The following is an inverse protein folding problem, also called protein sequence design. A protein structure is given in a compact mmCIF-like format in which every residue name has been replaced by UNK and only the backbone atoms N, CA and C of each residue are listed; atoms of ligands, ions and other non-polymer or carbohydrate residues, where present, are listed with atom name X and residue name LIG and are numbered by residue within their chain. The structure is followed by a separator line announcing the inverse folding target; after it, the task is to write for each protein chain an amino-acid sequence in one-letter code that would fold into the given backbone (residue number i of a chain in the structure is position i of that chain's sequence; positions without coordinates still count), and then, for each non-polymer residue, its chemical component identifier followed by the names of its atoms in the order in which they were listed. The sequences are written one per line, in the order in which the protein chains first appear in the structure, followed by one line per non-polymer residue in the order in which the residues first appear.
data_IF_325989387748
#
_entry.id   IF_325989387748
#
_cell.length_a   1.000
_cell.length_b   1.000
_cell.length_c   1.000
_cell.angle_alpha   90.00
_cell.angle_beta   90.00
_cell.angle_gamma   90.00
#
_symmetry.space_group_name_H-M   'P 1'
#
loop_
_entity.id
_entity.type
_entity.pdbx_description
1 polymer ?
#
# COMPACT_ATOMS: atom_id res chain seq x y z
N UNK A 1 -18.19 25.95 16.92
CA UNK A 1 -19.02 24.96 17.68
C UNK A 1 -18.54 23.73 17.87
N UNK A 2 -18.11 23.33 16.30
CA UNK A 2 -17.25 21.95 15.99
C UNK A 2 -16.04 21.42 16.87
N UNK A 3 -15.14 22.47 16.70
CA UNK A 3 -13.75 22.30 17.54
C UNK A 3 -13.88 22.41 19.03
N UNK A 4 -15.07 22.88 19.65
CA UNK A 4 -15.43 22.83 21.38
C UNK A 4 -15.69 21.64 21.47
N UNK A 5 -16.52 20.82 20.92
CA UNK A 5 -16.57 19.59 21.04
C UNK A 5 -15.81 18.44 20.69
N UNK A 6 -14.70 18.75 19.86
CA UNK A 6 -13.70 17.81 19.93
C UNK A 6 -12.12 18.09 21.22
N UNK A 7 -12.22 19.09 21.55
CA UNK A 7 -11.84 19.94 22.57
C UNK A 7 -12.44 18.95 23.77
N UNK A 8 -13.17 19.02 23.69
CA UNK A 8 -13.91 18.89 25.64
C UNK A 8 -14.17 17.08 25.40
N UNK A 9 -14.03 16.53 24.17
CA UNK A 9 -13.59 15.11 24.16
C UNK A 9 -12.42 14.46 24.42
N UNK A 10 -11.01 15.12 23.83
CA UNK A 10 -9.65 14.93 24.11
C UNK A 10 -9.57 15.33 25.46
N UNK A 11 -9.97 16.15 26.51
CA UNK A 11 -9.77 16.38 27.68
C UNK A 11 -10.64 15.55 28.01
N UNK A 12 -11.87 14.86 28.03
CA UNK A 12 -12.72 13.48 28.48
C UNK A 12 -11.71 12.67 28.64
N UNK A 13 -10.81 12.07 27.54
CA UNK A 13 -10.28 11.29 27.50
C UNK A 13 -9.09 10.97 28.72
N UNK A 14 -8.14 12.23 28.82
CA UNK A 14 -7.61 12.50 30.22
C UNK A 14 -7.62 12.16 31.39
N UNK A 15 -9.05 12.12 31.62
CA UNK A 15 -9.58 12.04 33.04
C UNK A 15 -9.65 10.33 33.40
N UNK A 16 -8.98 9.43 32.46
CA UNK A 16 -9.51 7.88 32.74
C UNK A 16 -8.38 7.96 34.06
N UNK A 17 -9.08 7.49 35.75
CA UNK A 17 -8.79 7.51 36.19
C UNK A 17 -7.71 5.62 36.22
N UNK A 18 -6.01 6.78 36.34
CA UNK A 18 -4.95 5.16 36.59
C UNK A 18 -5.32 4.30 37.38
N UNK A 19 -6.49 3.23 37.33
CA UNK A 19 -6.45 2.36 38.52
C UNK A 19 -5.41 1.49 38.16
N UNK A 20 -4.33 1.62 39.06
CA UNK A 20 -3.39 0.71 39.19
C UNK A 20 -3.83 -0.83 39.53
N UNK A 21 -3.80 -1.01 38.22
CA UNK A 21 -4.18 -2.65 37.91
C UNK A 21 -2.72 -3.44 37.98
N UNK A 22 -2.33 -3.49 39.34
CA UNK A 22 -0.78 -4.30 39.99
C UNK A 22 -1.69 -5.68 39.46
N UNK A 23 -1.93 -5.95 38.75
CA UNK A 23 -1.79 -7.47 37.42
C UNK A 23 -0.46 -7.77 37.64
N UNK A 24 -0.11 -9.22 38.41
CA UNK A 24 1.14 -9.31 38.64
C UNK A 24 1.17 -10.08 37.39
N UNK A 25 2.54 -9.67 36.55
CA UNK A 25 2.82 -9.73 35.51
C UNK A 25 3.37 -10.94 34.68
N UNK A 26 2.98 -12.17 35.13
CA UNK A 26 3.31 -13.54 35.39
C UNK A 26 3.33 -13.64 34.09
N UNK A 27 4.50 -14.00 33.12
CA UNK A 27 4.99 -14.56 32.24
C UNK A 27 4.27 -15.89 32.07
N UNK A 28 3.20 -16.48 31.60
CA UNK A 28 3.00 -17.24 31.69
C UNK A 28 3.47 -18.65 30.26
N UNK A 29 3.40 -18.12 28.53
CA UNK A 29 3.71 -18.67 27.83
C UNK A 29 5.00 -18.25 27.60
N UNK A 30 6.42 -18.89 27.11
CA UNK A 30 7.22 -18.71 26.16
C UNK A 30 7.88 -17.74 26.81
N UNK A 31 8.38 -18.05 28.41
CA UNK A 31 9.30 -17.13 28.99
C UNK A 31 10.52 -16.76 28.65
N UNK A 32 11.30 -17.53 28.00
CA UNK A 32 12.67 -17.33 27.72
C UNK A 32 12.71 -16.91 25.98
N UNK A 33 11.56 -16.65 25.47
CA UNK A 33 11.39 -16.27 23.93
C UNK A 33 12.16 -14.87 23.75
N UNK A 34 11.70 -14.09 24.89
CA UNK A 34 12.33 -12.71 24.91
C UNK A 34 14.02 -13.13 25.35
N UNK A 35 14.41 -13.78 25.37
CA UNK A 35 15.98 -13.78 25.81
C UNK A 35 16.86 -14.34 24.84
N UNK A 36 16.05 -15.00 23.53
CA UNK A 36 16.94 -14.76 22.27
C UNK A 36 16.93 -13.76 21.76
N UNK A 37 18.20 -14.06 20.90
CA UNK A 37 18.83 -12.70 19.93
C UNK A 37 18.00 -12.61 18.47
N UNK A 38 17.68 -14.00 18.08
CA UNK A 38 17.01 -13.96 16.95
C UNK A 38 16.13 -14.61 16.67
N UNK A 39 14.88 -14.26 16.21
CA UNK A 39 13.93 -15.02 15.37
C UNK A 39 13.14 -15.30 14.64
N UNK A 40 12.89 -16.62 14.13
CA UNK A 40 12.52 -16.47 12.16
C UNK A 40 10.87 -16.81 12.43
N UNK A 41 10.24 -16.71 11.40
CA UNK A 41 8.80 -17.41 11.13
C UNK A 41 8.25 -17.07 9.51
N UNK A 42 6.96 -17.41 9.75
CA UNK A 42 6.53 -16.67 8.53
C UNK A 42 5.46 -15.62 8.54
N UNK A 43 5.18 -15.09 7.38
CA UNK A 43 3.98 -14.00 7.41
C UNK A 43 3.09 -14.43 6.44
N UNK A 44 1.52 -14.39 6.77
CA UNK A 44 0.30 -14.48 5.36
C UNK A 44 0.00 -13.50 5.98
N UNK A 45 -0.27 -12.48 4.79
CA UNK A 45 -1.28 -11.24 4.80
C UNK A 45 -1.83 -11.17 4.03
N UNK A 46 -3.04 -10.73 4.07
CA UNK A 46 -4.42 -10.00 3.15
C UNK A 46 -3.39 -7.87 2.89
N UNK A 47 -3.29 -8.16 1.11
CA UNK A 47 -3.05 -6.80 0.68
C UNK A 47 -4.33 -5.66 0.12
N UNK A 48 -4.31 -4.74 0.30
CA UNK A 48 -5.19 -4.06 -0.38
C UNK A 48 -4.50 -2.79 -1.44
N UNK A 49 -4.32 -3.15 -2.51
CA UNK A 49 -3.72 -1.95 -3.70
C UNK A 49 -4.49 -1.52 -4.10
N UNK A 50 -3.79 0.45 -4.13
CA UNK A 50 -4.13 1.48 -4.52
C UNK A 50 -3.54 1.96 -5.22
N UNK A 51 -3.57 3.46 -5.68
CA UNK A 51 -2.89 4.16 -6.56
C UNK A 51 -3.54 5.43 -5.76
N UNK A 52 -2.60 6.55 -5.63
CA UNK A 52 -2.78 7.71 -5.15
C UNK A 52 -2.28 8.54 -6.72
N UNK A 53 -3.71 8.95 -7.03
CA UNK A 53 -3.59 9.59 -8.29
C UNK A 53 -3.65 11.31 -8.08
N UNK A 54 -2.94 12.15 -8.70
CA UNK A 54 -2.59 13.55 -8.88
C UNK A 54 -3.14 13.82 -10.43
N UNK A 55 -4.23 14.11 -10.89
CA UNK A 55 -4.70 14.77 -12.30
C UNK A 55 -3.89 15.69 -12.66
N UNK A 56 -3.29 15.58 -14.08
CA UNK A 56 -2.61 17.49 -14.00
C UNK A 56 -3.99 18.20 -14.20
N UNK A 57 -3.62 19.83 -13.63
CA UNK A 57 -4.17 21.03 -13.58
C UNK A 57 -4.64 21.33 -15.19
N UNK A 58 -5.63 21.59 -14.68
CA UNK A 58 -6.50 22.05 -16.67
C UNK A 58 -6.86 20.69 -17.48
N UNK A 59 -6.87 19.01 -16.83
CA UNK A 59 -6.88 18.23 -17.76
C UNK A 59 -8.42 18.03 -18.55
N UNK A 60 -9.38 19.01 -18.23
CA UNK A 60 -10.94 19.18 -18.77
C UNK A 60 -10.00 20.68 -19.87
N UNK A 61 -9.48 20.79 -20.16
CA UNK A 61 -9.42 21.58 -21.36
C UNK A 61 -7.59 21.39 -22.21
N UNK A 62 -7.43 19.73 -21.85
CA UNK A 62 -6.26 19.34 -23.01
C UNK A 62 -6.90 18.56 -23.82
N UNK A 63 -7.19 18.59 -24.83
CA UNK A 63 -7.62 17.78 -26.21
C UNK A 63 -6.15 17.12 -26.46
N UNK A 64 -6.61 15.67 -26.74
CA UNK A 64 -5.99 14.72 -27.49
C UNK A 64 -6.31 14.63 -29.20
N UNK A 65 -5.18 14.22 -30.02
CA UNK A 65 -5.66 13.98 -30.99
C UNK A 65 -5.64 12.49 -31.05
N UNK A 66 -6.43 12.08 -32.35
CA UNK A 66 -6.50 10.41 -32.41
C UNK A 66 -4.88 9.59 -32.45
N UNK A 67 -4.23 10.48 -32.83
CA UNK A 67 -2.59 9.73 -32.56
C UNK A 67 -2.14 8.92 -31.23
N UNK A 68 -2.92 10.21 -30.10
CA UNK A 68 -2.35 9.78 -29.11
C UNK A 68 -3.51 9.18 -28.31
N UNK A 69 -4.55 8.75 -28.98
CA UNK A 69 -5.87 8.37 -28.51
C UNK A 69 -6.65 7.14 -29.65
N UNK A 70 -4.88 6.24 -29.47
CA UNK A 70 -4.98 4.96 -30.70
C UNK A 70 -6.41 4.08 -30.36
N UNK A 71 -6.56 4.36 -28.62
CA UNK A 71 -7.43 2.66 -28.70
C UNK A 71 -9.11 2.90 -28.92
N UNK A 72 -9.09 4.04 -29.74
CA UNK A 72 -10.82 4.74 -30.42
C UNK A 72 -10.16 5.47 -30.88
N UNK A 73 -11.18 5.03 -32.30
CA UNK A 73 -11.44 5.45 -33.92
C UNK A 73 -12.08 7.40 -33.58
N UNK A 74 -11.41 8.34 -33.86
CA UNK A 74 -12.19 9.74 -33.77
C UNK A 74 -11.35 10.87 -33.78
N UNK A 75 -11.78 11.74 -34.06
CA UNK A 75 -10.84 12.99 -34.24
C UNK A 75 -10.57 13.89 -33.28
N UNK A 76 -10.79 13.64 -32.16
CA UNK A 76 -10.25 14.47 -31.09
C UNK A 76 -10.96 13.71 -29.72
N UNK A 77 -10.30 13.32 -28.52
CA UNK A 77 -10.40 12.92 -27.50
C UNK A 77 -10.47 13.94 -26.12
N UNK A 78 -10.95 14.37 -25.20
CA UNK A 78 -10.74 14.43 -23.73
C UNK A 78 -11.00 13.58 -22.51
N UNK A 79 -9.86 14.10 -21.64
CA UNK A 79 -9.94 13.06 -20.52
C UNK A 79 -10.27 13.73 -19.40
N UNK A 80 -11.70 13.31 -19.18
CA UNK A 80 -12.58 13.99 -18.17
C UNK A 80 -12.32 13.16 -16.53
N UNK A 81 -11.63 12.42 -16.35
CA UNK A 81 -11.40 11.72 -14.66
C UNK A 81 -10.66 10.67 -14.63
N UNK A 82 -9.80 10.15 -14.24
CA UNK A 82 -9.23 9.08 -13.72
C UNK A 82 -9.14 9.29 -12.08
N UNK A 83 -9.45 8.22 -12.16
CA UNK A 83 -9.65 7.36 -10.82
C UNK A 83 -8.87 5.82 -10.48
N UNK A 84 -9.15 5.65 -9.51
CA UNK A 84 -8.33 4.46 -9.01
C UNK A 84 -9.15 3.13 -8.32
N UNK A 85 -9.24 2.53 -8.45
CA UNK A 85 -10.16 1.09 -8.05
C UNK A 85 -9.10 0.64 -7.34
N UNK A 86 -9.64 0.10 -5.73
CA UNK A 86 -9.20 -0.86 -5.25
C UNK A 86 -9.05 -2.55 -5.36
N UNK A 87 -7.94 -3.04 -5.46
CA UNK A 87 -7.92 -4.55 -5.39
C UNK A 87 -7.60 -5.20 -4.21
N UNK A 88 -7.88 -6.78 -4.02
CA UNK A 88 -7.20 -7.43 -2.94
C UNK A 88 -6.23 -8.11 -3.36
N UNK A 89 -5.16 -8.75 -2.91
CA UNK A 89 -4.12 -8.96 -3.40
C UNK A 89 -4.16 -10.27 -2.04
N UNK A 90 -2.50 -10.61 -1.78
CA UNK A 90 -2.38 -11.94 -0.66
C UNK A 90 -0.62 -11.32 -1.04
N UNK A 91 0.27 -11.25 0.24
CA UNK A 91 1.46 -11.67 0.47
C UNK A 91 1.72 -13.04 1.28
N UNK A 92 3.22 -13.40 1.12
CA UNK A 92 3.71 -14.34 1.48
C UNK A 92 4.50 -13.97 1.91
N UNK A 93 5.62 -14.52 2.74
CA UNK A 93 6.97 -14.15 3.05
C UNK A 93 7.89 -14.94 4.82
N UNK A 94 9.11 -14.61 4.72
CA UNK A 94 9.98 -14.68 6.08
C UNK A 94 9.93 -13.74 7.05
N UNK A 95 9.37 -14.36 8.06
CA UNK A 95 10.29 -12.80 8.97
C UNK A 95 11.30 -13.35 9.69
N UNK A 96 12.27 -12.27 9.90
CA UNK A 96 13.89 -12.26 10.52
C UNK A 96 13.50 -11.24 11.34
N UNK A 97 13.13 -11.44 12.85
CA UNK A 97 13.24 -10.29 13.53
C UNK A 97 14.34 -10.74 14.85
N UNK A 98 16.01 -9.55 14.29
CA UNK A 98 16.95 -9.54 15.38
C UNK A 98 16.49 -8.60 16.26
N UNK A 99 17.13 -8.82 17.30
CA UNK A 99 16.47 -8.20 18.72
C UNK A 99 17.58 -7.07 18.78
N UNK A 100 17.16 -5.59 19.14
CA UNK A 100 18.47 -4.74 19.16
C UNK A 100 18.39 -3.99 21.29
N UNK A 101 16.90 -4.77 21.48
CA UNK A 101 17.44 -4.12 23.18
C UNK A 101 16.14 -4.99 24.05
N UNK A 102 15.98 -4.16 24.85
CA UNK A 102 14.48 -4.53 25.46
C UNK A 102 12.75 -3.67 24.70
N UNK A 103 13.20 -3.53 24.32
CA UNK A 103 11.60 -2.26 23.55
C UNK A 103 12.12 -2.45 21.95
N UNK A 104 13.45 -2.83 21.47
CA UNK A 104 13.39 -2.21 19.89
C UNK A 104 13.75 -3.36 19.27
N UNK A 105 13.00 -3.89 18.16
CA UNK A 105 13.84 -5.14 17.21
C UNK A 105 14.11 -4.37 15.87
N UNK A 106 14.85 -5.07 15.09
CA UNK A 106 15.15 -4.90 13.82
C UNK A 106 14.28 -6.04 12.97
N UNK A 107 13.40 -5.81 12.15
CA UNK A 107 12.71 -6.42 11.25
C UNK A 107 13.27 -7.07 9.95
N UNK A 108 13.32 -8.03 9.00
CA UNK A 108 13.59 -7.88 7.70
C UNK A 108 12.42 -9.64 7.65
N UNK A 109 11.21 -8.64 6.16
CA UNK A 109 10.53 -9.76 5.63
C UNK A 109 10.71 -9.67 4.67
N UNK A 110 11.55 -10.56 3.76
CA UNK A 110 11.70 -11.01 2.12
C UNK A 110 10.12 -11.41 2.18
N UNK A 111 9.46 -10.71 1.10
CA UNK A 111 8.07 -11.35 0.83
C UNK A 111 7.74 -11.21 -1.21
N UNK A 112 6.66 -12.42 -0.87
CA UNK A 112 6.23 -11.95 -2.65
C UNK A 112 4.75 -11.02 -2.04
N UNK A 113 4.23 -10.30 -2.87
CA UNK A 113 3.09 -9.93 -3.08
C UNK A 113 2.43 -10.13 -4.30
N UNK A 114 0.84 -10.27 -4.63
CA UNK A 114 0.50 -10.43 -5.32
C UNK A 114 -1.02 -9.89 -5.27
N UNK A 115 -1.30 -9.21 -6.58
CA UNK A 115 -2.68 -8.57 -6.46
C UNK A 115 -2.43 -7.98 -7.80
N UNK A 116 -3.79 -7.16 -8.31
CA UNK A 116 -4.00 -6.15 -9.62
C UNK A 116 -4.05 -4.71 -9.06
N UNK A 117 -3.97 -3.70 -10.19
CA UNK A 117 -4.26 -2.41 -9.47
C UNK A 117 -5.51 -1.58 -10.66
N UNK A 118 -6.10 -0.92 -10.46
CA UNK A 118 -7.09 -0.72 -12.12
C UNK A 118 -7.35 0.85 -11.79
N UNK A 119 -6.88 1.52 -12.70
CA UNK A 119 -7.14 3.04 -13.31
C UNK A 119 -8.79 3.04 -14.19
N UNK A 120 -9.75 3.73 -13.60
CA UNK A 120 -10.93 4.16 -14.63
C UNK A 120 -10.78 5.42 -14.73
N UNK A 121 -10.27 5.30 -16.46
CA UNK A 121 -11.05 6.52 -17.08
C UNK A 121 -12.07 6.82 -17.70
N UNK A 122 -12.29 8.06 -17.34
CA UNK A 122 -13.77 8.79 -18.25
C UNK A 122 -13.28 9.62 -19.21
N UNK A 123 -13.53 9.40 -20.66
CA UNK A 123 -12.91 9.67 -21.77
C UNK A 123 -14.03 10.43 -22.52
N UNK A 124 -14.10 12.02 -22.98
CA UNK A 124 -15.18 12.28 -23.93
C UNK A 124 -14.78 12.17 -25.05
N UNK A 125 -15.14 11.27 -26.22
CA UNK A 125 -14.97 11.66 -27.85
C UNK A 125 -15.57 12.35 -28.39
N UNK A 126 -14.99 13.45 -29.17
CA UNK A 126 -15.65 14.18 -30.13
C UNK A 126 -15.82 13.47 -31.50
N UNK A 127 -16.62 13.02 -32.36
CA UNK A 127 -16.45 13.18 -33.87
C UNK A 127 -17.56 14.50 -34.51
N UNK A 128 -16.84 14.66 -35.34
CA UNK A 128 -17.63 15.87 -36.32
C UNK A 128 -19.11 15.97 -36.33
N UNK A 129 -19.55 14.55 -36.70
CA UNK A 129 -21.13 14.18 -36.94
C UNK A 129 -21.63 13.44 -36.18
N UNK A 130 -21.28 13.58 -34.55
CA UNK A 130 -22.21 13.00 -33.24
C UNK A 130 -21.63 13.81 -32.28
N UNK A 131 -22.86 14.04 -31.73
CA UNK A 131 -22.86 14.20 -30.25
C UNK A 131 -21.61 13.72 -29.45
N UNK A 132 -21.47 14.58 -28.33
CA UNK A 132 -19.70 14.13 -27.80
C UNK A 132 -20.04 12.49 -26.76
N UNK A 133 -19.29 11.28 -26.97
CA UNK A 133 -19.74 10.84 -26.19
C UNK A 133 -19.14 10.21 -24.79
N UNK A 134 -19.00 9.77 -23.86
CA UNK A 134 -18.43 9.50 -22.68
C UNK A 134 -17.67 7.76 -22.67
N UNK A 135 -17.00 7.70 -22.83
CA UNK A 135 -16.23 6.23 -22.91
C UNK A 135 -15.79 6.16 -21.49
N UNK A 136 -16.00 4.62 -20.69
CA UNK A 136 -15.06 4.01 -19.34
C UNK A 136 -14.74 3.25 -19.96
N UNK A 137 -13.09 3.91 -19.84
CA UNK A 137 -12.02 2.62 -19.93
C UNK A 137 -11.54 1.92 -18.73
N UNK A 138 -11.70 0.88 -18.30
CA UNK A 138 -10.58 0.36 -17.12
C UNK A 138 -9.30 -0.37 -17.34
N UNK A 139 -8.28 0.22 -16.89
CA UNK A 139 -6.70 -0.68 -17.43
C UNK A 139 -6.87 -1.38 -16.38
N UNK A 140 -6.17 -2.50 -16.13
CA UNK A 140 -6.13 -3.76 -15.14
C UNK A 140 -4.30 -3.25 -15.30
N UNK A 141 -3.71 -3.71 -14.15
CA UNK A 141 -2.23 -3.47 -14.28
C UNK A 141 -2.14 -4.25 -13.13
N UNK A 142 -1.72 -5.76 -13.55
CA UNK A 142 -0.98 -6.54 -12.88
C UNK A 142 0.34 -6.44 -12.04
N UNK A 143 0.34 -6.70 -10.69
CA UNK A 143 1.32 -6.54 -9.88
C UNK A 143 2.04 -7.70 -8.96
N UNK A 144 3.46 -7.88 -9.08
CA UNK A 144 3.80 -9.08 -8.35
C UNK A 144 4.99 -8.76 -7.87
N UNK A 145 4.82 -8.23 -6.72
CA UNK A 145 6.25 -7.34 -6.10
C UNK A 145 7.26 -8.70 -5.53
N UNK A 146 8.23 -8.53 -5.40
CA UNK A 146 9.22 -8.39 -4.17
C UNK A 146 9.68 -7.54 -3.52
N UNK A 147 9.41 -8.00 -1.86
CA UNK A 147 9.44 -7.33 -1.22
C UNK A 147 10.62 -7.48 -0.38
N UNK A 148 11.65 -6.09 0.11
CA UNK A 148 12.53 -5.98 0.75
C UNK A 148 12.63 -5.09 2.37
N UNK A 149 11.64 -5.27 3.00
CA UNK A 149 11.19 -4.36 4.15
C UNK A 149 12.15 -4.13 5.08
N UNK A 150 12.87 -3.02 5.82
CA UNK A 150 13.30 -2.48 6.98
C UNK A 150 12.78 -1.82 7.50
N UNK A 151 11.69 -2.91 9.33
CA UNK A 151 11.22 -1.57 9.81
C UNK A 151 12.25 -2.03 11.60
N UNK A 152 11.89 -0.89 11.82
CA UNK A 152 12.32 -0.42 13.83
C UNK A 152 10.82 -0.61 14.33
N UNK A 153 10.81 -2.29 14.78
CA UNK A 153 9.42 -2.68 15.80
C UNK A 153 9.99 -1.77 17.20
N UNK A 154 8.92 -0.84 17.77
CA UNK A 154 9.30 -0.50 19.01
C UNK A 154 7.86 -1.74 19.90
N UNK A 155 8.00 -2.46 20.72
CA UNK A 155 7.75 -2.75 21.31
C UNK A 155 7.19 -2.96 23.13
N UNK A 156 6.18 -2.30 23.32
CA UNK A 156 5.28 -2.26 24.73
C UNK A 156 6.38 -3.23 25.75
N UNK A 157 5.88 -2.95 27.18
CA UNK A 157 6.31 -4.36 27.88
C UNK A 157 5.04 -4.99 27.62
N UNK A 158 5.55 -6.49 27.83
CA UNK A 158 4.80 -7.42 27.81
C UNK A 158 3.91 -7.95 28.39
N UNK A 159 2.41 -7.69 28.31
CA UNK A 159 1.44 -7.67 29.48
C UNK A 159 0.80 -9.97 29.39
N UNK A 160 1.69 -10.57 30.40
CA UNK A 160 1.09 -12.10 30.49
C UNK A 160 1.48 -12.32 29.39
N UNK A 161 0.20 -13.03 27.99
CA UNK A 161 0.46 -13.58 27.39
C UNK A 161 0.38 -12.51 25.75
N UNK A 162 0.14 -11.30 25.65
CA UNK A 162 0.42 -10.63 24.76
C UNK A 162 1.03 -9.23 24.75
N UNK A 163 1.66 -8.54 23.85
CA UNK A 163 2.48 -7.56 23.15
C UNK A 163 1.90 -6.51 22.25
N UNK A 164 1.61 -5.51 22.49
CA UNK A 164 1.26 -4.62 21.65
C UNK A 164 2.51 -3.78 21.31
N UNK A 165 2.47 -3.37 19.65
CA UNK A 165 3.97 -2.93 19.38
C UNK A 165 3.59 -1.96 18.39
N UNK A 166 4.12 -0.95 17.96
CA UNK A 166 4.73 -0.18 16.72
C UNK A 166 5.38 -0.30 16.14
N UNK A 167 5.49 0.16 14.77
CA UNK A 167 6.39 -0.17 13.66
C UNK A 167 6.41 0.93 12.65
N UNK A 168 7.52 1.59 12.03
CA UNK A 168 8.15 2.17 11.13
C UNK A 168 9.54 1.61 10.73
N UNK A 169 9.26 1.85 9.30
CA UNK A 169 10.62 1.81 8.21
C UNK A 169 10.16 2.05 6.75
N UNK A 170 11.29 1.14 5.65
CA UNK A 170 11.38 1.71 4.55
C UNK A 170 11.58 0.20 3.95
N UNK A 171 10.50 0.34 2.46
CA UNK A 171 10.54 -1.02 2.16
C UNK A 171 10.91 -0.98 0.31
N UNK A 172 12.10 -1.92 0.09
CA UNK A 172 12.12 -1.34 -1.29
C UNK A 172 11.39 -2.64 -2.01
N UNK A 173 10.53 -2.24 -2.76
CA UNK A 173 10.28 -3.27 -3.82
C UNK A 173 9.88 -3.23 -5.07
N UNK A 174 10.34 -4.43 -5.74
CA UNK A 174 10.62 -4.63 -6.96
C UNK A 174 9.30 -5.34 -7.83
N UNK A 175 8.71 -4.93 -8.74
CA UNK A 175 7.80 -5.39 -9.53
C UNK A 175 7.68 -6.01 -10.74
N UNK A 176 7.70 -7.29 -10.73
CA UNK A 176 7.96 -8.70 -11.91
C UNK A 176 7.51 -8.81 -12.81
N UNK A 177 5.90 -8.36 -12.41
CA UNK A 177 4.51 -8.11 -13.55
C UNK A 177 4.93 -6.58 -14.23
N UNK A 178 5.85 -6.24 -13.99
CA UNK A 178 6.08 -4.73 -14.68
C UNK A 178 6.32 -4.55 -16.18
N UNK A 179 5.11 -3.99 -17.11
CA UNK A 179 5.91 -4.19 -18.85
C UNK A 179 6.64 -2.24 -18.87
N UNK A 180 7.39 -1.84 -18.06
CA UNK A 180 8.15 -1.01 -18.31
C UNK A 180 8.78 -0.79 -19.30
N UNK A 181 9.15 -2.20 -20.35
CA UNK A 181 10.18 -2.48 -21.50
C UNK A 181 9.47 -3.08 -22.65
N UNK A 182 7.84 -2.90 -22.29
CA UNK A 182 7.37 -3.71 -23.54
C UNK A 182 6.77 -2.72 -24.28
N UNK A 183 6.96 -3.18 -25.69
CA UNK A 183 6.61 -1.89 -26.76
C UNK A 183 4.92 -1.85 -26.88
N UNK A 184 4.41 -1.01 -27.40
CA UNK A 184 3.15 -0.56 -27.26
C UNK A 184 2.96 -0.61 -29.21
N UNK A 185 2.83 -2.03 -29.69
CA UNK A 185 2.39 -1.92 -30.76
C UNK A 185 1.27 -1.29 -31.60
N UNK A 186 0.78 -1.34 -32.55
CA UNK A 186 -0.14 -0.21 -33.02
C UNK A 186 -1.24 -0.97 -33.10
N UNK A 187 -1.14 -1.89 -33.36
CA UNK A 187 -2.06 -2.88 -33.68
C UNK A 187 -3.11 -3.33 -32.37
N UNK A 188 -2.16 -3.10 -30.98
CA UNK A 188 -2.92 -3.78 -29.63
C UNK A 188 -3.00 -2.58 -28.59
N UNK A 189 -3.70 -2.87 -27.88
CA UNK A 189 -4.39 -1.69 -27.25
C UNK A 189 -3.68 -1.40 -26.00
N UNK A 190 -3.71 0.79 -26.05
CA UNK A 190 -2.55 0.63 -25.00
C UNK A 190 -2.43 -0.14 -23.83
N UNK A 191 -1.17 0.59 -23.42
CA UNK A 191 -0.77 -0.33 -21.76
C UNK A 191 0.02 0.54 -21.18
N UNK A 192 -0.81 0.88 -19.92
CA UNK A 192 -0.08 1.90 -19.00
C UNK A 192 0.89 1.21 -18.47
N UNK A 193 2.19 1.57 -18.31
CA UNK A 193 3.86 0.79 -18.48
C UNK A 193 3.98 1.60 -16.92
N UNK A 194 3.87 1.03 -15.55
CA UNK A 194 5.04 1.53 -14.90
C UNK A 194 6.62 0.92 -14.38
N UNK A 195 7.03 2.02 -13.72
CA UNK A 195 8.51 2.05 -13.43
C UNK A 195 8.98 0.84 -12.18
N UNK A 196 9.41 -0.22 -12.81
CA UNK A 196 9.69 -1.70 -12.08
C UNK A 196 10.53 -1.44 -10.76
N UNK A 197 10.66 -0.36 -10.03
CA UNK A 197 10.98 -0.85 -8.32
C UNK A 197 10.63 0.60 -7.98
N UNK A 198 10.37 0.42 -6.58
CA UNK A 198 9.61 2.27 -5.88
C UNK A 198 9.99 1.93 -4.72
N UNK A 199 10.10 2.74 -3.53
CA UNK A 199 10.67 3.08 -2.17
C UNK A 199 9.67 3.37 -1.29
N UNK A 200 8.98 2.20 -0.65
CA UNK A 200 8.03 2.80 -0.01
C UNK A 200 7.97 3.22 1.79
N UNK A 201 7.70 4.39 2.16
CA UNK A 201 7.58 4.73 3.84
C UNK A 201 6.60 3.87 4.23
N UNK A 202 6.64 2.75 5.01
CA UNK A 202 5.66 2.08 5.58
C UNK A 202 5.28 2.32 7.58
N UNK A 203 4.91 2.55 7.92
CA UNK A 203 3.97 2.79 9.15
C UNK A 203 3.01 1.27 9.47
N UNK A 204 3.26 0.55 10.80
CA UNK A 204 2.61 -0.59 11.10
C UNK A 204 1.71 -0.47 12.94
N UNK A 205 0.94 -1.25 13.15
CA UNK A 205 1.15 -0.84 14.29
C UNK A 205 0.39 -2.69 14.26
N UNK A 206 0.86 -3.42 15.49
CA UNK A 206 0.14 -4.97 15.77
C UNK A 206 -0.08 -5.60 17.13
N UNK A 207 -0.29 -6.46 17.25
CA UNK A 207 -0.44 -7.18 18.82
C UNK A 207 0.07 -8.47 18.53
N UNK A 208 1.47 -9.04 19.42
CA UNK A 208 2.27 -10.34 19.39
C UNK A 208 1.26 -11.19 20.48
N UNK A 209 0.94 -12.10 20.45
CA UNK A 209 0.09 -12.91 21.50
C UNK A 209 1.36 -14.42 21.33
N UNK A 210 1.75 -14.97 22.34
CA UNK A 210 2.23 -15.64 23.03
C UNK A 210 1.22 -17.14 23.33
N UNK A 211 1.40 -18.05 22.43
CA UNK A 211 0.97 -19.34 23.10
C UNK A 211 2.07 -20.08 23.52
N UNK A 212 1.33 -21.17 23.67
CA UNK A 212 2.26 -22.23 24.41
C UNK A 212 3.51 -22.84 23.64
N UNK A 213 3.60 -22.84 22.27
CA UNK A 213 4.45 -23.44 21.44
C UNK A 213 4.97 -22.55 20.23
N UNK A 214 4.01 -21.38 20.18
CA UNK A 214 4.44 -20.74 18.97
C UNK A 214 4.11 -19.10 19.48
N UNK A 215 4.77 -17.99 18.85
CA UNK A 215 4.00 -16.35 18.84
C UNK A 215 3.40 -15.99 17.74
N UNK A 216 1.97 -15.70 17.88
CA UNK A 216 1.45 -14.83 16.77
C UNK A 216 1.41 -13.66 16.78
N UNK A 217 1.61 -12.98 15.60
CA UNK A 217 1.55 -11.64 15.29
C UNK A 217 0.21 -10.89 14.76
N UNK A 218 -0.40 -10.25 15.21
CA UNK A 218 -1.18 -9.60 14.22
C UNK A 218 -1.07 -8.29 13.52
N UNK A 219 -1.31 -7.76 12.41
CA UNK A 219 -0.71 -6.12 12.38
C UNK A 219 -1.21 -5.55 11.21
N UNK A 220 -1.76 -5.01 11.63
CA UNK A 220 -2.17 -3.41 10.08
C UNK A 220 -0.94 -2.76 9.70
N UNK A 221 -0.81 -2.83 8.98
CA UNK A 221 0.62 -1.54 8.37
C UNK A 221 -0.35 -0.63 7.44
N UNK A 222 0.44 0.44 6.59
CA UNK A 222 0.11 0.88 5.28
C UNK A 222 1.58 1.61 4.67
N UNK A 223 1.71 1.21 3.97
CA UNK A 223 3.25 1.58 3.05
C UNK A 223 2.70 2.51 1.67
N UNK A 224 3.40 3.56 1.86
CA UNK A 224 3.05 4.48 0.44
C UNK A 224 4.49 4.46 -0.25
N UNK A 225 4.34 4.87 -1.68
CA UNK A 225 5.37 4.88 -2.59
C UNK A 225 5.78 6.32 -2.80
N UNK A 226 7.14 6.28 -2.91
CA UNK A 226 7.83 8.09 -2.31
C UNK A 226 7.62 8.51 -4.07
N UNK A 227 7.81 7.59 -5.05
CA UNK A 227 8.01 8.16 -6.42
C UNK A 227 7.05 8.08 -7.16
N UNK A 228 7.11 8.88 -8.45
CA UNK A 228 6.37 8.48 -9.41
C UNK A 228 6.70 7.31 -9.91
N UNK A 229 5.76 6.53 -10.17
CA UNK A 229 5.98 4.98 -11.11
C UNK A 229 5.37 4.86 -12.12
N UNK A 230 4.75 6.03 -12.98
CA UNK A 230 4.16 6.10 -14.19
C UNK A 230 5.50 6.79 -15.12
N UNK A 231 5.26 5.35 -15.58
CA UNK A 231 6.02 6.05 -17.62
C UNK A 231 5.00 6.25 -18.38
N UNK A 232 5.68 7.54 -18.41
CA UNK A 232 5.05 8.32 -19.43
C UNK A 232 5.43 8.50 -20.52
N UNK A 233 4.46 8.09 -21.83
CA UNK A 233 4.38 7.87 -23.20
C UNK A 233 3.38 8.43 -24.14
N UNK A 234 3.58 9.65 -23.89
CA UNK A 234 3.05 10.46 -24.99
C UNK A 234 0.96 9.86 -25.33
N UNK A 235 0.57 9.51 -24.64
CA UNK A 235 -0.56 9.16 -25.05
C UNK A 235 -1.97 9.97 -23.52
N UNK A 236 -3.16 9.97 -24.11
CA UNK A 236 -4.39 10.05 -23.57
C UNK A 236 -4.19 9.60 -21.76
N UNK A 237 -3.29 8.21 -21.40
CA UNK A 237 -4.12 7.56 -20.79
C UNK A 237 -2.80 7.94 -19.35
N UNK A 238 -1.40 8.49 -20.02
CA UNK A 238 -0.14 9.14 -19.28
C UNK A 238 -0.02 10.53 -18.73
N UNK A 239 -0.56 11.11 -19.67
CA UNK A 239 -0.86 12.59 -20.13
C UNK A 239 -1.27 13.47 -19.67
N UNK A 240 -2.62 12.79 -18.70
CA UNK A 240 -3.29 13.61 -18.07
C UNK A 240 -3.04 12.80 -16.70
N UNK A 241 -2.22 12.36 -16.27
CA UNK A 241 -1.84 12.39 -14.93
C UNK A 241 -0.59 13.03 -14.85
N UNK A 242 -0.83 13.99 -13.50
CA UNK A 242 0.73 15.00 -13.19
C UNK A 242 1.57 14.07 -12.06
N UNK A 243 0.90 13.03 -11.56
CA UNK A 243 1.80 12.02 -10.17
C UNK A 243 1.06 11.05 -9.88
N UNK A 244 1.48 9.54 -10.08
CA UNK A 244 0.81 8.44 -9.83
C UNK A 244 1.83 7.67 -8.46
N UNK A 245 1.16 7.65 -7.68
CA UNK A 245 2.17 6.93 -6.09
C UNK A 245 0.99 5.69 -6.15
N UNK A 246 2.03 4.71 -5.23
CA UNK A 246 1.17 3.31 -4.90
C UNK A 246 1.26 3.55 -3.59
N UNK A 247 -0.58 2.95 -3.11
CA UNK A 247 -0.42 3.16 -1.39
C UNK A 247 -0.82 1.26 -1.37
N UNK A 248 -0.91 1.07 -0.37
CA UNK A 248 -1.04 -0.54 -0.12
C UNK A 248 -1.26 -0.34 1.52
N UNK A 249 -2.37 -0.96 1.63
CA UNK A 249 -2.92 -1.64 3.25
C UNK A 249 -3.08 -2.58 3.46
N UNK A 250 -2.13 -3.27 4.35
CA UNK A 250 -1.89 -4.62 4.75
C UNK A 250 -2.58 -5.17 6.06
N UNK A 251 -3.24 -6.02 6.16
CA UNK A 251 -3.55 -6.59 7.24
C UNK A 251 -3.19 -7.66 7.46
N UNK A 252 -1.86 -8.17 8.14
CA UNK A 252 -1.16 -9.43 8.23
C UNK A 252 -0.87 -10.45 9.76
N UNK A 253 -1.15 -11.40 8.90
CA UNK A 253 -0.58 -12.61 10.76
C UNK A 253 0.40 -13.03 10.29
N UNK A 254 1.55 -13.01 10.96
CA UNK A 254 2.79 -13.52 11.21
C UNK A 254 2.95 -14.71 12.79
N UNK A 255 3.84 -15.66 12.55
CA UNK A 255 3.99 -16.55 13.16
C UNK A 255 5.27 -16.84 13.37
N UNK A 256 5.69 -16.93 14.59
CA UNK A 256 7.71 -16.87 14.94
C UNK A 256 7.49 -18.21 16.23
#
# INVERSE_FOLDING_TARGET
MRIVKVVLFVIGLSFFPSVGLQAQRQVENMPSYDLKKYHFGFVLAMNQMHFSVKPLEGLNFKMFDEEQSRDFSGDSSMLYSVEHAPSMGFTVGIVTNPRLGKYFDLRFIPSLSFGERYLDYRILKYRDTDPPTILNIRKNIPSTFVELPFHLKYKAMRMNNFRPYVMTGFNYRIDLASQAKKKNDAASKTIVKLNRSDIYFEIGMGVDFYFEWFKMGTEVKMSYGAFDILKRENNIYTDGIDKLNSKIFQLSLTFE
#
